data_IF_963592726693
#
_entry.id   IF_963592726693
#
_cell.length_a   1.000
_cell.length_b   1.000
_cell.length_c   1.000
_cell.angle_alpha   90.00
_cell.angle_beta   90.00
_cell.angle_gamma   90.00
#
_symmetry.space_group_name_H-M   'P 1'
#
loop_
_entity.id
_entity.type
_entity.pdbx_description
1 polymer ?
#
# COMPACT_ATOMS: atom_id res chain seq x y z
N UNK A 1 2.74 12.12 -14.72
CA UNK A 1 2.77 12.05 -13.36
C UNK A 1 2.81 11.09 -12.42
N UNK A 2 3.89 10.41 -11.86
CA UNK A 2 4.04 9.31 -11.08
C UNK A 2 3.94 9.41 -9.48
N UNK A 3 2.85 8.78 -8.97
CA UNK A 3 2.51 8.96 -7.75
C UNK A 3 2.25 7.43 -7.11
N UNK A 4 2.61 7.79 -5.33
CA UNK A 4 2.23 6.41 -4.85
C UNK A 4 1.53 7.15 -4.02
N UNK A 5 0.41 6.57 -3.36
CA UNK A 5 -0.51 6.94 -2.15
C UNK A 5 -0.43 5.84 -0.89
N UNK A 6 0.25 5.62 0.16
CA UNK A 6 0.31 4.34 1.19
C UNK A 6 -0.72 4.91 2.16
N UNK A 7 -2.11 3.71 1.95
CA UNK A 7 -3.24 3.99 2.97
C UNK A 7 -2.72 2.52 4.22
N UNK A 8 -2.19 3.46 5.24
CA UNK A 8 -2.05 1.98 6.58
C UNK A 8 -3.26 2.34 7.61
N UNK A 9 -3.11 1.16 8.12
CA UNK A 9 -4.15 1.22 9.38
C UNK A 9 -4.79 0.21 9.70
N UNK A 10 -5.13 -0.32 11.11
CA UNK A 10 -5.96 -0.92 11.86
C UNK A 10 -6.94 -2.01 10.80
N UNK A 11 -6.97 -3.32 10.82
CA UNK A 11 -8.18 -3.87 10.46
C UNK A 11 -9.44 -3.48 10.23
N UNK A 12 -10.39 -2.89 9.67
CA UNK A 12 -11.81 -2.81 9.70
C UNK A 12 -11.60 -1.01 9.65
N UNK A 13 -10.66 -0.23 9.28
CA UNK A 13 -10.54 1.03 8.75
C UNK A 13 -10.85 1.46 7.55
N UNK A 14 -11.10 0.46 6.44
CA UNK A 14 -12.10 0.94 5.38
C UNK A 14 -11.06 1.63 4.30
N UNK A 15 -9.40 1.02 4.68
CA UNK A 15 -8.34 1.01 3.20
C UNK A 15 -8.61 0.70 2.48
N UNK A 16 -9.24 -0.82 2.33
CA UNK A 16 -9.72 -1.45 1.37
C UNK A 16 -10.94 -0.62 0.10
N UNK A 17 -11.54 0.02 1.20
CA UNK A 17 -12.68 0.78 0.34
C UNK A 17 -12.06 2.07 -0.28
N UNK A 18 -11.16 2.41 0.37
CA UNK A 18 -10.92 3.68 0.02
C UNK A 18 -9.52 3.82 -1.04
N UNK A 19 -8.83 2.81 -1.04
CA UNK A 19 -8.41 2.26 -2.32
C UNK A 19 -9.02 1.97 -3.50
N UNK A 20 -10.15 1.21 -3.46
CA UNK A 20 -10.77 0.99 -4.90
C UNK A 20 -11.37 2.42 -5.67
N UNK A 21 -12.24 2.78 -4.52
CA UNK A 21 -12.46 4.31 -4.58
C UNK A 21 -12.01 5.45 -5.46
N UNK A 22 -10.31 5.53 -5.04
CA UNK A 22 -9.65 6.11 -5.19
C UNK A 22 -9.08 5.54 -6.72
N UNK A 23 -9.03 4.23 -6.90
CA UNK A 23 -8.80 3.84 -8.36
C UNK A 23 -9.54 3.82 -9.00
N UNK A 24 -11.23 3.80 -8.92
CA UNK A 24 -11.70 4.16 -9.77
C UNK A 24 -11.92 5.72 -10.47
N UNK A 25 -11.46 6.43 -9.19
CA UNK A 25 -11.58 8.14 -8.85
C UNK A 25 -10.06 8.51 -10.42
N UNK A 26 -8.96 7.65 -9.91
CA UNK A 26 -7.50 7.79 -10.45
C UNK A 26 -8.10 7.29 -12.05
N UNK A 27 -8.91 6.55 -12.51
CA UNK A 27 -9.33 5.76 -13.41
C UNK A 27 -8.62 4.73 -14.05
N UNK A 28 -8.37 4.04 -15.39
CA UNK A 28 -7.17 3.06 -15.78
C UNK A 28 -5.92 3.16 -15.32
N UNK A 29 -5.18 2.49 -15.39
CA UNK A 29 -4.00 2.15 -15.40
C UNK A 29 -3.27 2.91 -13.85
N UNK A 30 -4.65 2.43 -13.13
CA UNK A 30 -4.16 3.01 -11.59
C UNK A 30 -4.24 1.28 -10.77
N UNK A 31 -2.48 1.62 -10.16
CA UNK A 31 -2.87 0.32 -9.97
C UNK A 31 -2.67 0.24 -8.46
N UNK A 32 -3.36 -1.05 -7.83
CA UNK A 32 -3.92 -1.73 -5.94
C UNK A 32 -2.66 -2.52 -5.76
N UNK A 33 -1.94 -2.56 -4.70
CA UNK A 33 -1.08 -3.03 -4.23
C UNK A 33 -1.67 -3.34 -3.01
N UNK A 34 -2.63 -4.67 -2.33
CA UNK A 34 -3.14 -4.88 -0.91
C UNK A 34 -2.56 -5.71 -0.52
N UNK A 35 -1.97 -5.56 0.52
CA UNK A 35 -1.10 -6.07 1.50
C UNK A 35 -1.90 -8.08 1.82
N UNK A 36 -3.29 -7.29 2.36
CA UNK A 36 -4.12 -8.71 2.70
C UNK A 36 -4.06 -8.99 1.59
N UNK A 37 -4.51 -9.08 0.37
CA UNK A 37 -4.62 -9.99 -1.21
C UNK A 37 -3.88 -10.40 -1.56
N UNK A 38 -2.28 -10.23 -1.16
CA UNK A 38 -1.07 -10.68 -1.47
C UNK A 38 -1.03 -11.65 -0.56
N UNK A 39 -1.13 -11.65 0.36
CA UNK A 39 -0.55 -12.53 2.44
C UNK A 39 -1.70 -13.54 2.12
N UNK A 40 -2.91 -13.08 1.64
CA UNK A 40 -3.41 -14.12 1.93
C UNK A 40 -4.43 -14.95 0.41
N UNK A 41 -4.14 -14.03 -0.62
CA UNK A 41 -5.07 -14.85 -1.76
C UNK A 41 -3.80 -15.19 -2.59
N UNK A 42 -2.90 -14.40 -2.74
CA UNK A 42 -2.15 -14.61 -3.49
C UNK A 42 -0.88 -15.66 -3.33
N UNK A 43 -0.28 -15.41 -1.99
CA UNK A 43 0.85 -16.47 -1.95
C UNK A 43 0.24 -17.33 -0.51
N UNK A 44 -0.40 -16.95 -0.02
CA UNK A 44 -1.44 -17.75 1.14
C UNK A 44 0.30 -17.48 2.90
N UNK A 45 0.61 -16.88 2.86
CA UNK A 45 1.54 -16.74 3.97
C UNK A 45 1.38 -16.10 4.77
N UNK A 46 2.06 -16.03 6.04
CA UNK A 46 1.87 -15.24 7.16
C UNK A 46 2.29 -13.93 7.03
N UNK A 47 1.77 -13.11 8.36
CA UNK A 47 2.46 -11.68 8.05
C UNK A 47 3.56 -11.81 9.32
N UNK A 48 4.33 -11.18 9.26
CA UNK A 48 5.70 -11.17 10.30
C UNK A 48 7.31 -10.77 9.56
N UNK A 49 8.23 -10.97 10.49
CA UNK A 49 9.32 -10.82 10.00
C UNK A 49 9.46 -11.88 8.89
N UNK A 50 10.18 -11.27 7.98
CA UNK A 50 10.30 -11.98 6.28
C UNK A 50 9.34 -12.55 5.60
N UNK A 51 8.33 -12.16 5.69
CA UNK A 51 7.24 -11.94 5.08
C UNK A 51 7.25 -12.54 3.65
N UNK A 52 6.98 -13.48 2.97
CA UNK A 52 6.99 -13.58 1.75
C UNK A 52 6.18 -12.23 0.86
N UNK A 53 5.24 -11.73 1.71
CA UNK A 53 4.41 -10.77 0.72
C UNK A 53 5.93 -9.31 0.57
N UNK A 54 6.13 -9.34 1.27
CA UNK A 54 7.34 -7.94 0.60
C UNK A 54 7.88 -8.18 0.03
N UNK A 55 8.54 -8.96 -0.21
CA UNK A 55 9.48 -8.79 -1.84
C UNK A 55 8.41 -9.12 -2.96
N UNK A 56 7.32 -9.62 -2.85
CA UNK A 56 6.44 -9.22 -3.79
C UNK A 56 6.27 -8.16 -3.83
N UNK A 57 5.99 -7.34 -3.05
CA UNK A 57 5.03 -5.87 -2.83
C UNK A 57 6.11 -4.33 -3.60
N UNK A 58 7.31 -5.28 -3.12
CA UNK A 58 8.16 -4.02 -3.48
C UNK A 58 8.43 -4.14 -5.54
N UNK A 59 8.47 -5.53 -5.63
CA UNK A 59 8.19 -5.50 -6.96
C UNK A 59 7.30 -5.20 -8.03
N UNK A 60 6.17 -5.52 -7.36
CA UNK A 60 4.47 -4.76 -7.84
C UNK A 60 4.87 -3.54 -8.03
N UNK A 61 5.70 -2.95 -7.00
CA UNK A 61 5.49 -1.12 -6.66
C UNK A 61 6.60 -0.37 -7.41
N UNK A 62 7.59 -1.24 -8.04
CA UNK A 62 8.63 -1.19 -9.13
C UNK A 62 8.11 -1.33 -10.24
N UNK A 63 7.08 -2.68 -10.62
CA UNK A 63 6.36 -2.57 -11.71
C UNK A 63 5.73 -0.99 -12.27
N UNK A 64 5.02 -0.96 -11.09
CA UNK A 64 4.03 0.10 -10.97
C UNK A 64 4.49 1.50 -11.17
N UNK A 65 6.07 1.89 -10.91
CA UNK A 65 6.50 2.77 -10.80
C UNK A 65 6.84 2.96 -12.19
N UNK A 66 6.86 2.09 -13.26
CA UNK A 66 7.53 1.84 -15.14
C UNK A 66 6.54 2.19 -15.72
N UNK A 67 5.28 1.13 -15.35
CA UNK A 67 4.02 1.34 -16.07
C UNK A 67 2.93 2.08 -15.82
N UNK A 68 2.76 2.36 -14.45
CA UNK A 68 1.21 3.13 -14.22
C UNK A 68 1.37 4.16 -13.38
N UNK A 69 0.40 4.98 -13.81
CA UNK A 69 0.71 6.38 -13.61
C UNK A 69 0.22 6.47 -12.08
N UNK A 70 -0.13 5.91 -11.19
CA UNK A 70 -0.67 6.08 -9.93
C UNK A 70 -0.93 4.29 -8.89
N UNK A 71 0.21 4.42 -7.96
CA UNK A 71 0.29 2.95 -7.33
C UNK A 71 -0.49 3.13 -6.20
N UNK A 72 -1.39 2.78 -5.35
CA UNK A 72 -2.14 3.04 -4.15
C UNK A 72 -1.61 1.59 -3.67
N UNK A 73 -0.92 2.39 -2.48
CA UNK A 73 -0.49 0.27 -1.49
C UNK A 73 -1.18 0.57 -0.21
N UNK A 74 -2.07 -0.40 0.18
CA UNK A 74 -2.66 -0.50 0.95
C UNK A 74 -2.36 -1.79 2.03
N UNK A 75 -2.93 -1.68 3.52
CA UNK A 75 -2.72 -2.60 4.14
C UNK A 75 -2.19 -2.23 5.64
N UNK A 76 -2.24 -3.33 6.56
CA UNK A 76 -1.65 -3.17 7.88
C UNK A 76 -0.07 -3.70 8.08
N UNK A 77 0.42 -2.61 7.88
CA UNK A 77 2.16 -2.92 7.61
C UNK A 77 3.26 -2.29 8.93
N UNK A 78 3.53 -2.63 9.26
CA UNK A 78 4.35 -2.58 10.62
C UNK A 78 5.54 -1.92 10.06
N UNK A 79 6.31 -0.82 10.71
CA UNK A 79 7.36 -0.64 10.23
C UNK A 79 8.89 -1.70 10.32
N UNK A 80 8.78 -2.13 11.53
CA UNK A 80 9.82 -3.54 11.58
C UNK A 80 9.42 -4.07 10.64
N UNK A 81 8.56 -5.01 10.03
CA UNK A 81 8.77 -5.95 8.86
C UNK A 81 8.47 -5.04 7.75
N UNK A 82 8.19 -3.86 7.20
CA UNK A 82 8.00 -3.51 5.47
C UNK A 82 8.61 -1.99 5.95
N UNK A 83 9.60 -2.27 6.42
CA UNK A 83 10.85 -0.68 6.44
C UNK A 83 11.28 -0.70 4.88
N UNK A 84 11.83 -1.97 4.50
CA UNK A 84 12.22 -1.92 3.00
C UNK A 84 11.04 -1.19 2.00
N UNK A 85 10.36 -1.55 2.05
CA UNK A 85 8.84 -0.97 1.29
C UNK A 85 8.88 0.22 1.17
N UNK A 86 8.74 0.91 2.21
CA UNK A 86 8.78 2.15 2.57
C UNK A 86 9.75 2.86 2.11
N UNK A 87 11.13 2.45 1.92
CA UNK A 87 12.50 2.89 1.55
C UNK A 87 12.28 2.88 -0.03
N UNK A 88 11.78 1.95 -0.45
CA UNK A 88 11.91 1.65 -1.79
C UNK A 88 10.84 2.74 -2.59
N UNK A 89 9.95 2.77 -1.72
CA UNK A 89 8.27 3.58 -2.32
C UNK A 89 9.48 4.85 -2.29
N UNK A 90 10.14 5.26 -1.39
CA UNK A 90 10.68 6.85 -0.94
C UNK A 90 11.40 6.77 -2.28
N UNK A 91 12.62 5.88 -2.27
CA UNK A 91 13.47 6.39 -3.57
C UNK A 91 13.20 6.52 -4.79
N UNK A 92 12.05 5.96 -5.40
CA UNK A 92 11.62 5.45 -6.71
C UNK A 92 10.54 7.42 -7.10
N UNK A 93 9.66 7.46 -5.65
CA UNK A 93 8.38 8.25 -5.86
C UNK A 93 9.04 9.78 -5.40
N UNK A 94 10.35 9.50 -4.67
CA UNK A 94 10.69 11.18 -4.01
C UNK A 94 9.57 11.15 -2.34
N UNK A 95 8.66 11.91 -3.03
CA UNK A 95 7.29 12.15 -2.06
C UNK A 95 6.43 11.28 -2.13
N UNK A 96 5.98 10.73 -1.07
CA UNK A 96 4.81 9.78 -0.94
C UNK A 96 3.93 10.25 -0.52
N UNK A 97 2.27 10.37 -0.58
CA UNK A 97 0.98 10.47 -0.16
C UNK A 97 0.90 9.37 0.88
N UNK A 98 0.99 9.79 2.56
CA UNK A 98 0.75 8.86 3.51
C UNK A 98 -0.64 8.90 4.04
N UNK A 99 -1.08 8.09 4.22
CA UNK A 99 -2.85 8.20 4.93
C UNK A 99 -3.11 6.75 5.80
N UNK A 100 -2.57 7.60 7.23
CA UNK A 100 -2.92 6.52 7.84
C UNK A 100 -4.24 6.47 8.84
N UNK A 101 -4.70 5.30 9.22
CA UNK A 101 -6.01 5.65 9.91
C UNK A 101 -5.74 4.51 11.09
N UNK A 102 -4.64 4.45 11.69
CA UNK A 102 -4.84 3.63 12.83
C UNK A 102 -5.32 4.31 14.39
N UNK A 103 -4.86 5.37 14.38
CA UNK A 103 -5.52 5.80 15.08
C UNK A 103 -6.72 6.85 14.39
N UNK A 104 -7.36 5.89 14.25
CA UNK A 104 -8.50 6.45 13.48
C UNK A 104 -9.37 7.37 14.69
N UNK A 105 -9.35 7.38 15.24
CA UNK A 105 -10.13 7.98 16.03
C UNK A 105 -9.50 9.40 15.73
N UNK A 106 -8.27 9.54 15.80
CA UNK A 106 -7.76 10.88 15.33
C UNK A 106 -8.49 11.20 14.32
N UNK A 107 -8.55 10.13 13.36
CA UNK A 107 -9.77 10.79 12.13
C UNK A 107 -10.74 10.74 12.55
N UNK A 108 -11.60 10.43 13.47
CA UNK A 108 -12.80 10.80 13.50
C UNK A 108 -12.74 11.88 14.26
N UNK A 109 -11.75 12.83 14.41
CA UNK A 109 -12.00 14.36 14.77
C UNK A 109 -11.48 15.11 13.11
N UNK A 110 -11.08 14.16 12.38
CA UNK A 110 -11.11 14.90 11.38
C UNK A 110 -12.37 15.03 10.26
#
# INVERSE_FOLDING_TARGET
MKKIIILRGNSGSGKTTVARALQKKFGYNTMVISQDEIRRNILWVKDGVDTKALPLMIELMKYGYEHCDVVILEGIMYDEWYSPLFKTANKLYGICLLYTSDAADELDGV
#
